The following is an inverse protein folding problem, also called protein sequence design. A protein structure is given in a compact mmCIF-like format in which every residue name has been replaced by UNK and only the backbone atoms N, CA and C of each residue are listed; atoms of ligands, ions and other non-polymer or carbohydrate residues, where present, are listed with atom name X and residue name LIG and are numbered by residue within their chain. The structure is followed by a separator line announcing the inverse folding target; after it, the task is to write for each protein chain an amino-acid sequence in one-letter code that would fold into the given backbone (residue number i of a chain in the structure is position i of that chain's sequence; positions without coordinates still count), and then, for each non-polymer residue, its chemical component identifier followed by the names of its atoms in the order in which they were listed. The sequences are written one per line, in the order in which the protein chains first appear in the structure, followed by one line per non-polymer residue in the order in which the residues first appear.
data_IF_744181141138
#
_entry.id   IF_744181141138
#
_cell.length_a   1.000
_cell.length_b   1.000
_cell.length_c   1.000
_cell.angle_alpha   90.00
_cell.angle_beta   90.00
_cell.angle_gamma   90.00
#
_symmetry.space_group_name_H-M   'P 1'
#
loop_
_entity.id
_entity.type
_entity.pdbx_description
1 polymer ?
#
# COMPACT_ATOMS: atom_id res chain seq x y z
N UNK A 1 -52.54 -76.13 5.39
CA UNK A 1 -51.86 -75.17 4.09
C UNK A 1 -50.30 -75.34 3.90
N UNK A 2 -49.19 -75.73 3.28
CA UNK A 2 -48.48 -74.90 3.08
C UNK A 2 -47.58 -74.29 3.27
N UNK A 3 -46.23 -74.23 3.47
CA UNK A 3 -45.06 -75.05 2.66
C UNK A 3 -43.23 -73.95 3.29
N UNK A 4 -42.54 -75.20 3.40
CA UNK A 4 -41.38 -75.22 4.29
C UNK A 4 -40.66 -73.73 2.90
N UNK A 5 -39.65 -73.20 3.98
CA UNK A 5 -38.06 -73.35 2.88
C UNK A 5 -37.41 -72.76 4.48
N UNK A 6 -35.93 -72.91 4.21
CA UNK A 6 -34.65 -72.97 4.63
C UNK A 6 -34.07 -71.49 4.68
N UNK A 7 -33.73 -71.15 5.64
CA UNK A 7 -31.75 -70.78 5.02
C UNK A 7 -31.19 -70.53 6.03
N UNK A 8 -29.90 -71.07 6.62
CA UNK A 8 -28.71 -70.83 7.57
C UNK A 8 -28.32 -69.42 6.91
N UNK A 9 -27.85 -68.67 8.32
CA UNK A 9 -26.47 -67.53 8.42
C UNK A 9 -25.88 -67.92 9.82
N UNK A 10 -24.11 -68.06 9.41
CA UNK A 10 -23.49 -67.87 10.05
C UNK A 10 -23.48 -66.51 10.96
N UNK A 11 -23.05 -67.02 12.48
CA UNK A 11 -21.82 -66.01 12.76
C UNK A 11 -21.30 -64.86 12.54
N UNK A 12 -21.59 -63.43 13.10
CA UNK A 12 -20.62 -62.54 12.97
C UNK A 12 -20.30 -61.61 14.21
N UNK A 13 -18.72 -61.96 14.10
CA UNK A 13 -18.04 -61.66 15.42
C UNK A 13 -18.11 -59.72 15.71
N UNK A 14 -18.30 -59.74 16.57
CA UNK A 14 -17.99 -58.13 17.14
C UNK A 14 -16.72 -58.07 17.38
N UNK A 15 -16.47 -56.74 15.91
CA UNK A 15 -15.22 -55.84 16.37
C UNK A 15 -15.71 -54.21 17.08
N UNK A 16 -14.76 -54.27 17.98
CA UNK A 16 -14.86 -52.90 18.49
C UNK A 16 -13.92 -51.83 17.78
N UNK A 17 -15.17 -50.98 17.03
CA UNK A 17 -14.30 -49.85 16.54
C UNK A 17 -13.28 -49.29 17.45
N UNK A 18 -11.93 -48.72 16.71
CA UNK A 18 -11.34 -47.59 17.12
C UNK A 18 -11.54 -46.24 16.90
N UNK A 19 -11.55 -46.01 18.25
CA UNK A 19 -11.92 -44.22 18.53
C UNK A 19 -10.85 -44.06 17.75
N UNK A 20 -10.68 -43.40 16.84
CA UNK A 20 -9.13 -42.66 16.43
C UNK A 20 -9.74 -41.37 16.48
N UNK A 21 -8.79 -40.61 17.80
CA UNK A 21 -8.34 -39.21 18.44
C UNK A 21 -7.78 -38.64 17.26
N UNK A 22 -8.64 -37.79 16.68
CA UNK A 22 -8.14 -36.25 16.27
C UNK A 22 -7.38 -35.87 16.70
N UNK A 23 -6.52 -35.60 17.22
CA UNK A 23 -5.48 -34.51 18.09
C UNK A 23 -5.17 -33.78 16.20
N UNK A 24 -5.85 -32.62 16.21
CA UNK A 24 -5.55 -31.78 15.84
C UNK A 24 -4.26 -31.11 16.24
N UNK A 25 -3.05 -31.47 15.53
CA UNK A 25 -1.82 -31.18 15.74
C UNK A 25 -1.89 -29.34 15.63
N UNK A 26 -1.91 -28.80 16.46
CA UNK A 26 -2.01 -26.56 16.66
C UNK A 26 -0.59 -26.77 15.95
N UNK A 27 -0.36 -25.99 14.40
CA UNK A 27 0.47 -25.82 13.90
C UNK A 27 1.29 -24.46 15.58
N UNK A 28 2.59 -24.96 15.79
CA UNK A 28 3.13 -23.74 15.99
C UNK A 28 3.41 -22.98 15.31
N UNK A 29 2.77 -21.78 15.24
CA UNK A 29 3.05 -20.27 14.76
C UNK A 29 4.42 -19.83 15.27
N UNK A 30 5.19 -20.12 14.74
CA UNK A 30 6.99 -19.42 14.83
C UNK A 30 6.61 -18.41 14.86
N UNK A 31 6.65 -17.43 15.99
CA UNK A 31 6.51 -15.94 16.05
C UNK A 31 7.69 -15.51 15.25
N UNK A 32 7.35 -14.49 14.32
CA UNK A 32 8.43 -13.48 13.22
C UNK A 32 9.07 -12.52 14.19
N UNK A 33 9.52 -13.44 15.37
CA UNK A 33 11.05 -12.06 16.04
C UNK A 33 12.31 -12.15 15.35
N UNK A 34 12.34 -10.65 15.00
CA UNK A 34 13.86 -10.48 14.54
C UNK A 34 15.05 -10.88 16.02
N UNK A 35 15.76 -10.88 15.23
CA UNK A 35 17.35 -11.20 15.81
C UNK A 35 17.44 -9.78 16.88
N UNK A 36 18.13 -9.57 18.06
CA UNK A 36 17.96 -8.23 19.01
C UNK A 36 19.19 -6.92 17.56
N UNK A 37 19.94 -7.82 17.63
CA UNK A 37 21.21 -7.14 16.36
C UNK A 37 19.89 -6.47 15.34
N UNK A 38 19.31 -7.19 14.74
CA UNK A 38 18.65 -7.11 13.60
C UNK A 38 17.85 -5.58 13.92
N UNK A 39 17.49 -6.19 14.65
CA UNK A 39 16.09 -4.79 15.33
C UNK A 39 16.86 -3.86 15.74
N UNK A 40 17.95 -3.61 16.27
CA UNK A 40 18.82 -2.36 16.52
C UNK A 40 19.01 -1.79 15.71
N UNK A 41 19.84 -2.52 14.26
CA UNK A 41 20.16 -1.82 13.34
C UNK A 41 18.64 -1.17 12.43
N UNK A 42 17.55 -1.59 12.61
CA UNK A 42 16.62 -1.42 11.89
C UNK A 42 16.17 -0.23 12.77
N UNK A 43 16.02 0.13 14.06
CA UNK A 43 15.60 0.94 14.75
C UNK A 43 16.47 2.35 14.84
N UNK A 44 17.79 2.07 14.64
CA UNK A 44 18.86 3.15 14.01
C UNK A 44 18.60 3.60 12.63
N UNK A 45 18.44 2.49 11.65
CA UNK A 45 18.35 3.47 10.75
C UNK A 45 17.03 3.86 10.47
N UNK A 46 15.85 3.57 10.55
CA UNK A 46 14.73 4.12 10.99
C UNK A 46 14.85 5.44 11.46
N UNK A 47 15.60 5.63 12.57
CA UNK A 47 15.72 6.73 13.44
C UNK A 47 16.70 7.86 12.62
N UNK A 48 17.25 7.18 11.97
CA UNK A 48 18.37 8.43 10.86
C UNK A 48 17.28 8.90 9.67
N UNK A 49 16.49 8.10 9.29
CA UNK A 49 15.89 8.57 7.96
C UNK A 49 14.95 9.41 8.66
N UNK A 50 14.11 9.37 10.07
CA UNK A 50 13.24 10.17 10.53
C UNK A 50 14.22 11.56 10.87
N UNK A 51 15.49 12.13 11.30
CA UNK A 51 15.92 12.63 11.56
C UNK A 51 15.99 13.48 10.05
N UNK A 52 16.55 12.50 9.01
CA UNK A 52 16.60 13.19 8.23
C UNK A 52 15.63 14.08 7.38
N UNK A 53 14.60 13.47 7.04
CA UNK A 53 13.05 14.24 7.16
C UNK A 53 13.09 15.15 8.10
N UNK A 54 12.92 15.20 9.20
CA UNK A 54 12.75 16.74 9.92
C UNK A 54 13.86 17.63 9.20
N UNK A 55 14.61 17.08 9.19
CA UNK A 55 15.91 18.34 9.24
C UNK A 55 15.66 18.97 7.66
N UNK A 56 15.07 18.11 6.65
CA UNK A 56 14.72 18.40 5.00
C UNK A 56 13.05 19.30 5.01
N UNK A 57 12.43 19.37 6.33
CA UNK A 57 11.44 19.96 6.32
C UNK A 57 11.51 21.37 6.58
N UNK A 58 11.12 22.19 5.55
CA UNK A 58 11.33 23.62 5.89
C UNK A 58 10.41 24.02 7.11
N UNK A 59 10.76 24.96 8.23
CA UNK A 59 10.70 25.74 8.96
C UNK A 59 9.19 26.03 9.18
N UNK A 60 8.72 26.73 7.94
CA UNK A 60 7.71 27.45 7.78
C UNK A 60 6.61 26.72 7.37
N UNK A 61 6.23 25.10 7.14
CA UNK A 61 5.23 24.17 6.68
C UNK A 61 4.30 24.44 8.02
N UNK A 62 3.26 24.98 7.66
CA UNK A 62 2.00 24.81 8.38
C UNK A 62 2.02 23.44 8.91
N UNK A 63 2.20 22.41 8.40
CA UNK A 63 1.57 21.40 8.25
C UNK A 63 2.89 20.13 9.14
N UNK A 64 2.19 18.81 9.15
CA UNK A 64 3.19 18.17 10.30
C UNK A 64 5.07 17.45 8.98
N UNK A 65 5.57 16.90 9.42
CA UNK A 65 6.63 16.53 8.75
C UNK A 65 5.85 15.28 7.47
N UNK A 66 6.13 15.20 6.48
CA UNK A 66 6.25 14.59 5.66
C UNK A 66 5.98 12.98 5.83
N UNK A 67 4.69 12.40 5.59
CA UNK A 67 5.03 11.30 5.94
C UNK A 67 5.96 10.41 5.24
N UNK A 68 6.77 9.49 6.26
CA UNK A 68 7.78 8.16 6.12
C UNK A 68 6.74 6.91 5.69
N UNK A 69 6.55 6.58 4.63
CA UNK A 69 6.55 5.10 4.17
C UNK A 69 7.58 4.42 3.94
N UNK A 70 7.41 3.21 5.25
CA UNK A 70 8.48 2.44 4.89
C UNK A 70 8.40 1.07 4.00
N UNK A 71 9.46 1.09 2.48
CA UNK A 71 8.96 0.13 2.05
C UNK A 71 9.32 -0.97 1.81
N UNK A 72 8.97 -1.98 2.19
CA UNK A 72 9.41 -3.27 2.93
C UNK A 72 9.47 -4.22 2.16
N UNK A 73 9.14 -4.27 0.39
CA UNK A 73 9.32 -5.40 -0.42
C UNK A 73 10.17 -6.24 -0.23
N UNK A 74 10.05 -7.65 -0.54
CA UNK A 74 11.08 -8.58 -0.27
C UNK A 74 11.97 -8.41 1.17
N UNK A 75 11.16 -8.25 1.96
CA UNK A 75 12.00 -8.11 3.71
C UNK A 75 11.00 -8.78 4.45
N UNK A 76 11.38 -9.54 4.79
CA UNK A 76 10.16 -10.87 5.81
C UNK A 76 9.42 -9.84 6.98
N UNK A 77 8.99 -10.77 7.12
CA UNK A 77 7.50 -9.98 8.40
C UNK A 77 8.35 -9.55 9.30
N UNK A 78 9.48 -10.04 9.97
CA UNK A 78 10.32 -9.73 11.35
C UNK A 78 10.91 -8.22 11.02
N UNK A 79 11.27 -8.15 10.13
CA UNK A 79 11.79 -6.63 10.03
C UNK A 79 10.73 -5.58 9.94
N UNK A 80 9.74 -6.06 9.32
CA UNK A 80 8.04 -5.18 9.56
C UNK A 80 8.07 -5.04 11.12
N UNK A 81 7.98 -5.99 11.54
CA UNK A 81 7.69 -5.99 13.05
C UNK A 81 8.24 -5.36 14.15
N UNK A 82 9.84 -5.24 13.90
CA UNK A 82 10.84 -4.33 14.35
C UNK A 82 10.54 -3.09 14.35
N UNK A 83 10.23 -2.70 13.00
CA UNK A 83 10.10 -1.53 12.31
C UNK A 83 8.65 -0.69 13.14
N UNK A 84 7.83 -2.02 13.64
CA UNK A 84 6.17 -1.46 13.80
C UNK A 84 6.43 -1.24 15.21
N UNK A 85 7.17 -1.51 16.05
CA UNK A 85 7.68 -1.69 17.36
C UNK A 85 8.28 -0.62 17.99
N UNK A 86 9.40 0.05 17.22
CA UNK A 86 10.01 1.44 16.79
C UNK A 86 9.21 2.31 16.40
N UNK A 87 7.63 1.95 16.27
CA UNK A 87 6.76 3.72 16.22
C UNK A 87 6.50 3.56 14.99
N UNK A 88 6.73 2.89 14.00
CA UNK A 88 6.37 2.64 12.08
C UNK A 88 5.35 2.39 12.02
N UNK A 89 4.00 3.33 11.79
CA UNK A 89 2.74 2.49 11.22
C UNK A 89 2.59 2.35 9.76
N UNK A 90 3.18 3.32 8.75
CA UNK A 90 3.26 3.23 7.50
C UNK A 90 4.09 2.53 6.52
N UNK A 91 3.61 1.28 6.06
CA UNK A 91 3.91 0.34 5.06
C UNK A 91 3.97 0.25 3.97
N UNK A 92 4.91 -0.12 3.21
CA UNK A 92 4.99 0.26 1.08
C UNK A 92 5.03 -1.52 0.50
N UNK A 93 4.17 -1.65 0.23
CA UNK A 93 4.41 -3.13 -0.46
C UNK A 93 3.91 -3.09 -1.90
N UNK A 94 4.98 -3.65 -2.93
CA UNK A 94 4.25 -3.66 -4.44
C UNK A 94 4.12 -4.60 -4.94
N UNK A 95 3.97 -5.88 -4.32
CA UNK A 95 3.34 -7.10 -4.42
C UNK A 95 1.97 -7.84 -3.63
N UNK A 96 1.02 -8.00 -4.12
CA UNK A 96 -0.30 -8.09 -3.33
C UNK A 96 -0.02 -9.57 -2.48
N UNK A 97 0.49 -10.40 -3.39
CA UNK A 97 0.69 -11.53 -2.85
C UNK A 97 1.41 -11.81 -1.75
N UNK A 98 2.86 -10.81 -1.51
CA UNK A 98 3.50 -10.26 -0.52
C UNK A 98 3.37 -10.11 0.60
N UNK A 99 1.68 -9.17 0.27
CA UNK A 99 1.45 -7.92 1.58
C UNK A 99 0.14 -8.88 1.91
N UNK A 100 -0.54 -9.80 1.19
CA UNK A 100 -1.52 -10.80 1.81
C UNK A 100 -1.05 -11.84 2.63
N UNK A 101 0.49 -11.80 2.28
CA UNK A 101 1.05 -13.08 3.38
C UNK A 101 1.29 -12.10 4.87
N UNK A 102 2.11 -10.73 5.01
CA UNK A 102 1.95 -10.65 5.65
C UNK A 102 1.38 -9.91 7.02
N UNK A 103 0.11 -9.47 5.89
CA UNK A 103 -1.05 -9.25 7.08
C UNK A 103 -1.70 -10.28 7.66
N UNK A 104 -1.32 -11.87 7.19
CA UNK A 104 -1.93 -12.90 8.29
C UNK A 104 -1.03 -13.42 9.15
N UNK A 105 0.48 -12.23 9.67
CA UNK A 105 1.06 -12.89 10.75
C UNK A 105 0.58 -12.01 12.00
N UNK A 106 0.19 -12.74 12.93
CA UNK A 106 -0.73 -12.24 13.79
C UNK A 106 0.13 -11.09 14.67
N UNK A 107 1.15 -10.82 14.37
CA UNK A 107 1.59 -9.80 15.61
C UNK A 107 2.22 -8.77 14.50
N UNK A 108 1.59 -8.62 12.90
CA UNK A 108 1.27 -7.69 12.15
C UNK A 108 -0.61 -6.95 12.00
N UNK A 109 -1.12 -7.71 12.82
CA UNK A 109 -2.99 -7.54 12.70
C UNK A 109 -2.94 -6.13 13.79
N UNK A 110 -2.08 -5.27 13.94
CA UNK A 110 -2.21 -3.98 14.51
C UNK A 110 -2.58 -2.76 13.62
N UNK A 111 -2.49 -1.80 14.13
CA UNK A 111 -2.95 -0.77 13.69
C UNK A 111 -1.87 0.09 12.71
N UNK A 112 -0.87 -1.36 11.66
CA UNK A 112 -0.63 -0.97 10.20
C UNK A 112 -0.92 -0.35 9.50
N UNK A 113 -0.67 0.94 8.74
CA UNK A 113 -1.21 1.42 7.66
C UNK A 113 -0.37 0.53 6.45
N UNK A 114 -1.28 -0.12 5.59
CA UNK A 114 -0.59 -0.53 4.25
C UNK A 114 -0.84 0.41 3.40
N UNK A 115 0.24 0.78 2.41
CA UNK A 115 0.27 1.35 1.38
C UNK A 115 0.41 0.74 0.57
N UNK A 116 -0.70 0.33 -0.53
CA UNK A 116 -0.10 -0.34 -2.30
C UNK A 116 0.92 0.91 -2.79
N UNK A 117 2.24 0.58 -3.28
CA UNK A 117 2.56 1.25 -4.07
C UNK A 117 2.85 0.62 -5.71
N UNK A 118 2.86 -0.94 -5.44
CA UNK A 118 2.37 -1.73 -6.65
C UNK A 118 1.69 -1.88 -7.85
N UNK A 119 2.09 -1.91 -9.19
CA UNK A 119 0.75 -1.55 -10.05
C UNK A 119 -0.74 -2.80 -9.59
N UNK A 120 -1.42 -2.05 -10.28
CA UNK A 120 -2.96 -2.55 -9.93
C UNK A 120 -3.22 -3.68 -10.37
N UNK A 121 -3.16 -3.32 -11.78
CA UNK A 121 -3.80 -4.33 -12.86
C UNK A 121 -4.92 -5.12 -12.32
N UNK A 122 -5.12 -6.47 -12.59
CA UNK A 122 -6.30 -7.45 -11.59
C UNK A 122 -6.36 -7.49 -10.75
N UNK A 123 -5.86 -6.93 -9.29
CA UNK A 123 -5.60 -6.94 -8.29
C UNK A 123 -5.92 -6.28 -7.07
N UNK A 124 -6.87 -5.42 -7.76
CA UNK A 124 -8.25 -4.83 -6.82
C UNK A 124 -9.12 -5.74 -5.87
N UNK A 125 -9.71 -6.73 -6.69
CA UNK A 125 -9.97 -7.96 -5.86
C UNK A 125 -9.46 -8.29 -4.36
N UNK A 126 -8.06 -8.90 -4.57
CA UNK A 126 -7.32 -8.95 -3.79
C UNK A 126 -6.91 -7.97 -2.55
N UNK A 127 -6.42 -6.76 -3.00
CA UNK A 127 -6.22 -5.47 -2.45
C UNK A 127 -7.63 -5.43 -1.39
N UNK A 128 -8.65 -5.47 -2.07
CA UNK A 128 -10.11 -5.46 -0.99
C UNK A 128 -10.01 -6.28 0.12
N UNK A 129 -9.18 -7.65 0.01
CA UNK A 129 -9.13 -8.30 1.25
C UNK A 129 -7.68 -8.12 2.41
N UNK A 130 -7.13 -7.61 2.04
CA UNK A 130 -6.21 -6.76 2.78
C UNK A 130 -6.50 -5.74 4.46
N UNK A 131 -6.48 -6.40 5.03
CA UNK A 131 -6.83 -5.59 6.61
C UNK A 131 -6.19 -4.56 6.52
N UNK A 132 -6.30 -2.78 7.40
CA UNK A 132 -6.20 -1.65 7.28
C UNK A 132 -5.22 -1.35 6.00
N UNK A 133 -5.81 -1.67 4.85
CA UNK A 133 -5.19 -1.17 3.59
C UNK A 133 -6.04 0.39 3.47
N UNK A 134 -4.88 1.36 4.04
CA UNK A 134 -4.63 2.78 3.88
C UNK A 134 -4.92 3.76 3.07
N UNK A 135 -4.23 2.88 1.43
CA UNK A 135 -4.14 3.79 0.59
C UNK A 135 -3.63 2.70 -0.58
N UNK A 136 -4.28 2.74 -1.68
CA UNK A 136 -3.65 2.66 -3.29
C UNK A 136 -3.06 3.74 -3.65
N UNK A 137 -1.53 3.55 -3.84
CA UNK A 137 -0.65 4.89 -4.30
C UNK A 137 -0.92 4.92 -6.03
N UNK A 138 -0.83 3.74 -6.79
CA UNK A 138 -0.77 3.73 -8.09
C UNK A 138 -2.00 4.07 -9.44
N UNK A 139 -3.53 4.30 -9.24
CA UNK A 139 -4.29 4.22 -9.70
C UNK A 139 -3.72 5.10 -11.08
N UNK A 140 -4.06 4.66 -12.00
CA UNK A 140 -3.72 4.86 -13.31
C UNK A 140 -4.43 5.09 -14.75
N UNK A 141 -5.30 4.48 -14.49
CA UNK A 141 -6.41 4.17 -15.03
C UNK A 141 -8.08 4.36 -14.85
N UNK A 142 -9.26 4.46 -15.29
CA UNK A 142 -10.54 4.56 -14.86
C UNK A 142 -11.23 3.26 -14.53
N UNK A 143 -10.16 2.20 -15.28
CA UNK A 143 -10.48 0.45 -15.39
C UNK A 143 -10.27 0.33 -13.89
N UNK A 144 -8.93 1.17 -13.48
CA UNK A 144 -8.63 0.14 -12.35
C UNK A 144 -9.36 0.85 -10.82
N UNK A 145 -10.16 2.06 -11.01
CA UNK A 145 -10.69 3.26 -10.60
C UNK A 145 -12.09 2.51 -10.07
N UNK A 146 -12.69 2.00 -11.29
CA UNK A 146 -13.63 1.21 -10.94
C UNK A 146 -13.94 -0.09 -10.41
N UNK A 147 -12.72 -0.89 -10.93
CA UNK A 147 -12.71 -2.07 -10.25
C UNK A 147 -12.36 -2.01 -8.73
N UNK A 148 -11.37 -1.08 -8.41
CA UNK A 148 -10.76 -0.38 -6.94
C UNK A 148 -12.44 -0.53 -5.62
N UNK A 149 -13.18 0.74 -6.86
CA UNK A 149 -14.69 1.43 -6.31
C UNK A 149 -15.71 -0.32 -6.28
N UNK A 150 -15.36 -1.24 -7.39
CA UNK A 150 -16.49 -2.30 -6.95
C UNK A 150 -16.34 -3.24 -5.89
N UNK A 151 -15.03 -3.10 -5.49
CA UNK A 151 -14.89 -4.13 -4.65
C UNK A 151 -14.50 -3.28 -2.83
N UNK A 152 -14.13 -2.74 -3.31
CA UNK A 152 -13.92 -1.57 -1.62
C UNK A 152 -15.79 -1.67 -1.63
N UNK A 153 -16.35 -0.85 -2.06
CA UNK A 153 -17.88 -1.07 -1.99
C UNK A 153 -18.83 -1.83 -1.20
N UNK A 154 -18.25 -3.24 -1.52
CA UNK A 154 -18.61 -4.53 -0.87
C UNK A 154 -17.89 -4.90 0.10
N UNK A 155 -16.75 -4.29 -0.11
CA UNK A 155 -15.84 -4.64 1.72
C UNK A 155 -16.65 -3.63 2.62
N UNK A 156 -17.06 -2.30 2.61
CA UNK A 156 -17.51 -1.43 3.68
C UNK A 156 -18.85 -1.84 3.22
N UNK A 157 -19.68 -2.03 2.42
CA UNK A 157 -20.72 -2.59 2.89
C UNK A 157 -21.09 -3.82 4.13
N UNK A 158 -20.33 -4.80 4.31
CA UNK A 158 -20.08 -5.60 4.85
C UNK A 158 -19.94 -5.68 6.72
N UNK A 159 -19.17 -4.30 6.63
CA UNK A 159 -18.48 -3.86 7.71
C UNK A 159 -19.63 -3.48 9.07
N UNK A 160 -19.85 -3.80 10.26
CA UNK A 160 -20.89 -3.53 11.02
C UNK A 160 -20.91 -2.08 10.67
N UNK A 161 -22.13 -1.55 10.84
CA UNK A 161 -22.64 -0.11 10.71
C UNK A 161 -22.36 -0.47 12.26
N UNK A 162 -21.34 0.38 12.50
CA UNK A 162 -21.58 1.86 14.07
C UNK A 162 -22.88 2.47 13.53
N UNK A 163 -24.02 2.01 14.22
CA UNK A 163 -25.31 3.02 14.36
C UNK A 163 -25.79 4.25 14.17
N UNK A 164 -23.85 5.04 14.29
CA UNK A 164 -24.06 6.39 14.61
C UNK A 164 -24.37 7.00 13.24
N UNK A 165 -25.53 7.48 12.57
CA UNK A 165 -25.31 8.60 12.12
C UNK A 165 -24.09 10.13 11.79
N UNK A 166 -23.34 10.31 12.58
CA UNK A 166 -22.47 10.75 12.86
C UNK A 166 -21.38 10.43 11.93
N UNK A 167 -20.92 9.09 11.95
CA UNK A 167 -19.55 9.04 11.26
C UNK A 167 -19.68 8.81 9.68
N UNK A 168 -18.88 9.08 8.79
CA UNK A 168 -18.74 9.26 7.21
C UNK A 168 -18.33 8.20 7.15
N UNK A 169 -18.60 7.61 6.17
CA UNK A 169 -18.48 6.17 4.77
C UNK A 169 -16.93 5.86 5.04
N UNK A 170 -16.30 4.71 5.81
CA UNK A 170 -15.46 4.34 5.30
C UNK A 170 -14.83 4.68 3.15
N UNK A 171 -13.55 5.14 3.12
CA UNK A 171 -13.49 5.41 1.84
C UNK A 171 -12.02 4.59 2.01
N UNK A 172 -11.67 4.01 1.05
CA UNK A 172 -10.00 3.79 0.55
C UNK A 172 -9.40 5.03 0.05
N UNK A 173 -8.04 5.45 0.86
CA UNK A 173 -7.42 6.87 -0.02
C UNK A 173 -6.36 5.90 -1.10
N UNK A 174 -7.01 6.66 -2.26
CA UNK A 174 -5.92 6.77 -3.26
C UNK A 174 -5.11 7.68 -4.21
N UNK A 175 -4.08 7.39 -4.14
CA UNK A 175 -3.41 8.51 -5.63
C UNK A 175 -3.40 8.58 -6.57
N UNK A 176 -3.72 9.01 -7.55
CA UNK A 176 -3.02 8.92 -9.20
C UNK A 176 -1.51 9.10 -9.28
N UNK A 177 -1.25 7.77 -9.92
CA UNK A 177 0.24 7.81 -10.44
C UNK A 177 0.69 8.18 -12.00
N UNK A 178 1.45 10.04 -11.76
CA UNK A 178 1.59 10.68 -13.27
C UNK A 178 3.24 10.21 -13.34
N UNK A 179 3.34 9.88 -14.93
CA UNK A 179 4.65 9.97 -15.49
C UNK A 179 5.52 11.29 -15.52
N UNK A 180 5.67 11.51 -14.70
CA UNK A 180 6.54 12.98 -14.89
C UNK A 180 7.63 13.01 -15.50
N UNK A 181 8.57 11.93 -15.75
CA UNK A 181 9.63 11.62 -16.83
C UNK A 181 9.57 11.93 -18.03
N UNK A 182 8.15 11.73 -18.51
CA UNK A 182 8.07 11.89 -19.65
C UNK A 182 9.05 11.24 -21.08
N UNK A 183 9.07 9.65 -20.16
CA UNK A 183 9.90 8.54 -20.94
C UNK A 183 8.18 7.60 -21.30
N UNK A 184 8.17 7.33 -22.36
CA UNK A 184 7.09 6.27 -22.93
C UNK A 184 7.30 5.25 -22.17
N UNK A 185 7.85 4.42 -21.77
CA UNK A 185 8.08 2.95 -21.44
C UNK A 185 7.96 3.15 -19.36
N UNK A 186 7.42 4.37 -18.85
CA UNK A 186 7.15 4.75 -16.96
C UNK A 186 5.60 4.43 -17.15
N UNK A 187 5.05 3.65 -16.26
CA UNK A 187 3.78 3.50 -15.79
C UNK A 187 3.27 5.19 -15.49
N UNK A 188 1.85 5.51 -15.30
CA UNK A 188 1.02 6.47 -14.78
C UNK A 188 0.81 7.40 -15.84
N UNK A 189 0.06 8.35 -15.93
CA UNK A 189 -0.67 9.23 -16.59
C UNK A 189 0.17 10.02 -17.67
N UNK A 190 0.06 10.60 -18.42
CA UNK A 190 0.83 12.27 -18.40
C UNK A 190 0.88 13.18 -17.89
N UNK A 191 1.43 14.12 -17.49
CA UNK A 191 1.66 15.06 -16.62
C UNK A 191 0.29 16.39 -17.16
N UNK A 192 -0.05 16.97 -16.31
CA UNK A 192 -0.80 18.08 -17.14
C UNK A 192 -0.08 18.82 -17.92
N UNK A 193 1.03 19.50 -17.62
CA UNK A 193 2.14 20.23 -18.56
C UNK A 193 2.24 19.85 -19.72
N UNK A 194 1.98 18.38 -20.40
CA UNK A 194 1.98 17.73 -21.37
C UNK A 194 1.05 18.12 -22.20
N UNK A 195 -0.29 19.17 -21.83
CA UNK A 195 -1.15 19.34 -22.60
C UNK A 195 -1.74 20.87 -23.11
N UNK A 196 -2.01 21.55 -23.96
CA UNK A 196 -2.58 22.24 -23.77
C UNK A 196 -3.67 23.02 -23.16
N UNK A 197 -4.85 22.20 -23.49
CA UNK A 197 -5.90 22.39 -22.91
C UNK A 197 -5.94 21.04 -21.93
N UNK A 198 -6.03 21.80 -20.55
CA UNK A 198 -5.87 20.34 -19.33
C UNK A 198 -7.36 19.83 -19.15
N UNK A 199 -8.00 20.63 -20.17
CA UNK A 199 -9.99 19.68 -20.03
C UNK A 199 -9.57 18.79 -20.97
N UNK A 200 -8.69 18.28 -21.73
CA UNK A 200 -8.39 16.98 -22.65
C UNK A 200 -7.45 16.12 -22.01
N UNK A 201 -6.91 16.35 -20.50
CA UNK A 201 -5.92 15.63 -20.24
C UNK A 201 -6.80 14.01 -19.24
N UNK A 202 -6.07 13.10 -19.61
CA UNK A 202 -6.96 12.22 -19.26
C UNK A 202 -6.57 12.17 -17.36
N UNK A 203 -5.37 12.12 -17.19
CA UNK A 203 -5.22 13.16 -15.48
C UNK A 203 -6.70 13.73 -14.90
N UNK A 204 -6.70 14.62 -15.44
CA UNK A 204 -7.73 15.65 -15.12
C UNK A 204 -9.69 14.83 -14.81
N UNK A 205 -9.77 13.87 -16.59
CA UNK A 205 -10.88 13.00 -16.21
C UNK A 205 -11.11 11.73 -15.41
N UNK A 206 -9.53 11.23 -15.24
CA UNK A 206 -9.61 10.23 -13.91
C UNK A 206 -10.17 10.64 -12.91
N UNK A 207 -9.10 11.88 -12.20
CA UNK A 207 -9.81 12.55 -11.03
C UNK A 207 -10.92 13.03 -10.90
N UNK A 208 -11.76 13.39 -11.73
CA UNK A 208 -13.26 13.68 -11.88
C UNK A 208 -14.10 12.88 -11.49
N UNK A 209 -13.38 11.34 -12.21
CA UNK A 209 -14.41 10.05 -12.20
C UNK A 209 -13.79 9.45 -10.39
N UNK A 210 -13.24 9.64 -10.05
CA UNK A 210 -12.55 9.03 -8.99
C UNK A 210 -13.97 9.92 -7.48
N UNK A 211 -13.62 11.44 -8.08
CA UNK A 211 -14.58 12.33 -6.62
C UNK A 211 -15.86 11.96 -6.98
N UNK A 212 -16.02 11.99 -8.52
CA UNK A 212 -17.67 12.37 -8.91
C UNK A 212 -18.84 10.66 -8.36
N UNK A 213 -17.64 9.61 -9.15
CA UNK A 213 -18.41 8.27 -9.51
C UNK A 213 -18.19 7.28 -8.08
N UNK A 214 -16.72 7.60 -7.48
CA UNK A 214 -16.37 6.48 -6.74
C UNK A 214 -16.61 6.69 -5.21
N UNK A 215 -18.07 6.52 -4.45
CA UNK A 215 -17.95 6.62 -3.17
C UNK A 215 -17.58 5.81 -2.09
N UNK A 216 -16.01 4.89 -2.76
CA UNK A 216 -15.68 3.96 -1.78
C UNK A 216 -14.46 4.32 -1.67
N UNK A 217 -13.83 5.51 -2.60
CA UNK A 217 -12.55 5.78 -3.04
C UNK A 217 -12.37 7.68 -2.72
N UNK A 218 -11.40 7.81 -1.88
CA UNK A 218 -10.87 9.01 -1.61
C UNK A 218 -9.95 9.59 -1.98
N UNK A 219 -10.15 10.35 -3.25
CA UNK A 219 -9.18 10.96 -4.03
C UNK A 219 -7.98 11.66 -2.88
N UNK A 220 -6.82 11.40 -2.43
CA UNK A 220 -6.02 12.18 -1.79
C UNK A 220 -5.16 12.69 -2.45
N UNK A 221 -4.97 12.29 -3.28
CA UNK A 221 -3.51 13.33 -4.03
C UNK A 221 -2.88 12.87 -5.23
N UNK A 222 -1.64 13.08 -5.67
CA UNK A 222 -0.70 12.68 -6.63
C UNK A 222 0.48 11.34 -6.18
N UNK A 223 1.00 10.68 -7.11
CA UNK A 223 1.84 9.60 -7.11
C UNK A 223 3.12 10.33 -7.99
N UNK A 224 4.27 10.19 -8.09
CA UNK A 224 5.07 10.05 -9.57
C UNK A 224 6.65 9.03 -8.12
N UNK A 225 7.20 8.17 -9.46
CA UNK A 225 8.20 7.84 -9.38
C UNK A 225 9.30 8.31 -9.87
N UNK A 226 9.30 9.42 -10.46
CA UNK A 226 10.55 10.27 -11.36
C UNK A 226 11.53 9.58 -12.28
N UNK A 227 12.37 10.06 -12.62
CA UNK A 227 13.25 9.51 -13.62
C UNK A 227 14.74 9.14 -12.61
N UNK A 228 15.38 8.37 -12.88
CA UNK A 228 16.43 8.20 -12.25
C UNK A 228 17.48 9.06 -12.13
N UNK A 229 17.46 9.31 -14.01
CA UNK A 229 18.67 10.80 -14.55
C UNK A 229 18.20 12.32 -13.44
N UNK A 230 17.05 12.10 -13.21
CA UNK A 230 16.53 13.18 -11.75
C UNK A 230 16.97 12.74 -10.49
N UNK A 231 16.63 12.00 -10.25
CA UNK A 231 17.21 11.38 -8.67
C UNK A 231 18.99 11.03 -8.78
N UNK A 232 19.33 11.20 -9.46
CA UNK A 232 21.10 10.75 -9.14
C UNK A 232 21.16 12.61 -9.38
N UNK A 233 21.01 12.76 -10.35
CA UNK A 233 21.32 14.70 -10.51
C UNK A 233 20.76 15.82 -9.14
N UNK A 234 19.60 15.42 -8.40
CA UNK A 234 19.29 16.11 -7.49
C UNK A 234 19.86 16.00 -5.81
N UNK A 235 20.84 14.96 -6.35
CA UNK A 235 21.94 14.86 -4.77
C UNK A 235 22.97 15.83 -4.75
N UNK A 236 23.21 17.00 -5.56
CA UNK A 236 24.12 17.88 -5.21
C UNK A 236 22.88 19.37 -4.74
N UNK A 237 23.35 20.31 -3.59
CA UNK A 237 22.36 20.90 -3.06
C UNK A 237 21.97 21.76 -3.83
N UNK A 238 22.20 22.28 -5.27
CA UNK A 238 21.52 23.57 -6.25
C UNK A 238 20.68 23.22 -7.19
N UNK A 239 20.46 21.73 -7.37
CA UNK A 239 19.61 20.96 -8.74
C UNK A 239 18.53 20.60 -7.98
N UNK A 240 17.08 21.19 -8.77
CA UNK A 240 15.75 21.16 -8.21
C UNK A 240 15.61 19.94 -9.02
N UNK A 241 15.42 18.70 -8.86
CA UNK A 241 14.51 17.74 -9.75
C UNK A 241 13.34 18.50 -10.20
N UNK A 242 13.17 18.17 -11.02
CA UNK A 242 11.92 18.72 -12.89
C UNK A 242 10.76 17.76 -12.22
N UNK A 243 10.91 16.64 -12.16
CA UNK A 243 9.84 15.44 -12.17
C UNK A 243 9.32 16.00 -10.66
N UNK A 244 9.92 16.59 -9.48
CA UNK A 244 8.92 16.86 -8.88
C UNK A 244 7.93 18.08 -9.09
N UNK A 245 8.64 19.27 -9.59
CA UNK A 245 8.39 20.62 -9.87
C UNK A 245 6.78 20.07 -11.30
N UNK A 246 7.26 19.32 -12.06
CA UNK A 246 5.76 18.79 -12.62
C UNK A 246 4.63 18.25 -11.90
N UNK A 247 5.28 17.37 -10.81
CA UNK A 247 4.40 17.15 -10.02
C UNK A 247 3.66 17.71 -9.30
N UNK A 248 4.18 19.13 -8.80
CA UNK A 248 3.62 20.13 -7.66
C UNK A 248 2.82 20.81 -8.97
N UNK A 249 2.75 21.45 -10.31
CA UNK A 249 2.34 21.89 -11.05
C UNK A 249 0.89 21.30 -11.36
N UNK A 250 0.92 20.01 -11.76
CA UNK A 250 0.04 18.96 -12.20
C UNK A 250 -1.31 19.33 -10.90
N UNK A 251 -0.28 18.91 -9.59
CA UNK A 251 -1.38 18.84 -8.13
C UNK A 251 -1.93 20.40 -8.59
N UNK A 252 -1.26 21.47 -8.48
CA UNK A 252 -1.77 23.27 -8.22
C UNK A 252 -3.19 23.24 -9.67
N UNK A 253 -2.83 22.52 -10.78
CA UNK A 253 -3.64 22.78 -12.09
C UNK A 253 -5.02 22.18 -11.26
N UNK A 254 -4.89 20.74 -11.13
CA UNK A 254 -6.10 19.92 -10.71
C UNK A 254 -6.85 20.30 -9.04
N UNK A 255 -6.23 20.76 -8.21
CA UNK A 255 -6.86 21.32 -7.48
C UNK A 255 -7.69 22.35 -7.70
N UNK A 256 -7.26 23.71 -8.55
CA UNK A 256 -7.84 24.75 -9.11
C UNK A 256 -8.73 24.30 -10.41
N UNK A 257 -8.95 23.04 -10.62
CA UNK A 257 -10.47 22.25 -11.35
C UNK A 257 -11.16 21.92 -10.95
N UNK A 258 -10.63 21.08 -9.54
CA UNK A 258 -11.71 20.21 -8.77
C UNK A 258 -12.39 20.82 -7.84
N UNK A 259 -11.97 22.58 -7.57
CA UNK A 259 -12.36 23.49 -6.00
C UNK A 259 -13.91 23.39 -6.19
N UNK A 260 -14.51 23.15 -7.23
CA UNK A 260 -16.05 22.95 -7.20
C UNK A 260 -16.74 21.51 -7.16
N UNK A 261 -15.88 20.50 -6.67
CA UNK A 261 -16.25 19.30 -7.25
C UNK A 261 -15.57 18.13 -5.75
N UNK A 262 -17.18 18.18 -4.95
CA UNK A 262 -16.98 17.08 -4.17
C UNK A 262 -15.94 17.32 -3.26
N UNK A 263 -15.75 15.81 -2.06
CA UNK A 263 -14.55 16.05 -1.26
C UNK A 263 -13.31 15.33 -1.80
N UNK A 264 -12.39 15.86 -1.68
CA UNK A 264 -10.98 15.38 -1.88
C UNK A 264 -9.91 16.14 -1.34
N UNK A 265 -8.88 15.47 -1.25
CA UNK A 265 -7.64 15.89 -0.50
C UNK A 265 -7.38 15.45 0.50
N UNK A 266 -6.66 16.71 1.22
CA UNK A 266 -6.91 16.48 3.10
C UNK A 266 -6.83 18.09 3.35
N UNK A 267 -7.75 18.45 4.02
CA UNK A 267 -8.08 19.95 3.73
C UNK A 267 -8.03 20.94 2.59
N UNK A 268 -8.68 20.38 1.79
CA UNK A 268 -8.93 20.78 0.09
C UNK A 268 -7.07 20.99 -0.25
N UNK A 269 -6.66 20.21 0.12
CA UNK A 269 -5.32 20.25 -0.35
C UNK A 269 -4.78 18.33 -1.17
N UNK A 270 -4.79 18.37 -2.38
CA UNK A 270 -4.55 17.10 -2.55
C UNK A 270 -2.57 16.84 -2.33
N UNK A 271 -2.34 15.61 -1.59
CA UNK A 271 -0.85 14.69 -1.05
C UNK A 271 0.30 14.72 -2.08
N UNK A 272 1.03 15.08 -2.12
CA UNK A 272 2.57 14.72 -3.07
C UNK A 272 3.33 13.63 -2.68
N UNK A 273 2.62 12.14 -2.99
CA UNK A 273 3.69 11.17 -2.74
C UNK A 273 5.04 11.06 -3.84
N UNK A 274 6.01 11.48 -3.47
CA UNK A 274 7.70 11.35 -4.39
C UNK A 274 8.86 12.02 -3.79
N UNK A 275 10.03 10.94 -3.81
CA UNK A 275 11.40 10.90 -2.93
C UNK A 275 11.01 9.48 -2.83
N UNK A 276 12.29 9.08 -2.48
CA UNK A 276 12.68 7.53 -2.66
C UNK A 276 14.14 7.66 -1.94
N UNK A 277 14.69 6.54 -1.43
CA UNK A 277 15.84 6.53 -0.71
C UNK A 277 17.34 7.73 -1.26
N UNK A 278 17.26 7.62 -2.86
CA UNK A 278 18.29 8.49 -3.16
C UNK A 278 17.70 9.91 -2.89
N UNK A 279 16.63 10.73 -3.39
CA UNK A 279 16.27 11.55 -3.76
C UNK A 279 15.03 12.47 -2.89
N UNK A 280 14.55 11.87 -1.42
CA UNK A 280 13.52 11.95 -0.56
C UNK A 280 13.71 13.52 0.01
N UNK A 281 15.45 14.14 0.26
CA UNK A 281 15.50 15.13 1.10
C UNK A 281 14.89 16.19 -0.15
N UNK A 282 15.45 16.07 -1.64
CA UNK A 282 15.21 17.24 -2.59
C UNK A 282 13.78 16.79 -3.00
N UNK A 283 13.16 15.87 -2.59
CA UNK A 283 11.86 16.13 -3.04
C UNK A 283 10.61 16.54 -1.62
N UNK A 284 11.12 16.64 -0.60
CA UNK A 284 10.46 17.28 0.51
C UNK A 284 10.94 19.15 0.69
N UNK A 285 11.99 19.19 0.41
CA UNK A 285 12.28 20.74 -0.53
C UNK A 285 11.35 21.31 -1.18
N UNK A 286 10.84 20.35 -2.87
CA UNK A 286 10.25 20.64 -3.58
C UNK A 286 8.97 20.27 -3.03
N UNK A 287 8.60 20.03 -1.53
CA UNK A 287 7.09 20.20 -1.13
C UNK A 287 6.36 18.83 -0.88
N UNK A 288 7.05 17.59 -0.91
CA UNK A 288 6.43 16.36 -0.94
C UNK A 288 5.80 16.10 0.68
N UNK A 289 4.47 15.30 1.11
CA UNK A 289 4.11 14.90 1.67
C UNK A 289 3.99 13.98 2.31
N UNK A 290 4.31 12.83 1.34
CA UNK A 290 5.08 11.22 1.47
C UNK A 290 5.95 10.68 0.95
N UNK A 291 7.51 10.55 1.68
CA UNK A 291 8.28 10.16 1.18
C UNK A 291 8.67 8.48 1.01
N UNK A 292 8.61 8.13 0.07
CA UNK A 292 9.05 5.92 -0.08
C UNK A 292 10.11 5.26 -0.06
N UNK A 293 10.42 5.44 1.61
CA UNK A 293 12.20 4.71 1.69
C UNK A 293 12.00 3.17 2.22
N UNK A 294 12.89 2.35 0.92
CA UNK A 294 13.44 1.30 1.58
C UNK A 294 14.84 1.12 1.77
N UNK A 295 15.70 0.96 0.75
CA UNK A 295 17.43 0.95 0.76
C UNK A 295 17.56 1.99 2.56
N UNK A 296 17.52 2.84 2.69
CA UNK A 296 17.74 3.40 3.63
C UNK A 296 17.39 3.08 4.81
N UNK A 297 16.25 1.83 5.21
CA UNK A 297 15.38 1.17 6.59
C UNK A 297 16.04 0.22 6.31
N UNK A 298 15.61 -0.89 5.31
CA UNK A 298 16.15 -2.21 5.77
C UNK A 298 17.13 -2.61 4.68
N UNK A 299 18.28 -1.98 4.27
CA UNK A 299 19.49 -1.86 3.87
C UNK A 299 19.37 -2.54 2.54
N UNK A 300 20.44 -3.20 1.96
CA UNK A 300 20.21 -3.69 0.37
C UNK A 300 19.62 -4.93 0.66
N UNK A 301 18.97 -5.23 -0.83
CA UNK A 301 18.19 -6.87 -1.34
C UNK A 301 18.66 -7.99 -0.72
N UNK A 302 18.78 -9.02 -0.47
CA UNK A 302 19.21 -9.96 -0.37
C UNK A 302 19.61 -10.56 -1.74
N UNK A 303 20.43 -11.00 -2.60
CA UNK A 303 20.08 -11.52 -3.88
C UNK A 303 19.38 -12.82 -3.74
N UNK A 304 18.35 -12.94 -5.10
CA UNK A 304 17.52 -14.00 -5.53
C UNK A 304 18.50 -15.37 -5.16
N UNK A 305 17.87 -16.19 -4.12
CA UNK A 305 18.79 -17.39 -4.38
C UNK A 305 19.28 -17.31 -2.57
N UNK A 306 19.50 -16.16 -1.48
CA UNK A 306 19.73 -16.67 -0.22
C UNK A 306 18.57 -16.53 0.07
N UNK A 307 16.90 -16.10 0.37
CA UNK A 307 16.31 -16.71 0.55
C UNK A 307 15.55 -18.00 0.55
N UNK A 308 15.67 -19.00 1.67
CA UNK A 308 15.15 -20.45 1.63
C UNK A 308 13.73 -20.76 0.88
N UNK A 309 14.03 -21.34 0.32
CA UNK A 309 11.93 -21.79 -0.31
C UNK A 309 11.22 -21.83 0.58
N UNK A 310 9.92 -20.83 0.59
CA UNK A 310 9.50 -20.64 1.50
C UNK A 310 8.66 -22.73 1.61
N UNK A 311 9.00 -23.15 2.86
CA UNK A 311 8.44 -24.39 2.23
C UNK A 311 7.01 -24.62 2.52
N UNK A 312 6.43 -25.81 2.02
CA UNK A 312 4.99 -25.50 1.87
C UNK A 312 4.69 -26.00 3.20
#
# INVERSE_FOLDING_TARGET
MSRILFQSLHNHNYHPRSFKSFTKAMSVSTSITPTESRASELREALSEVRSQILESTPPNRTAQPPTLVAVSKYKPASDILACYQAGQRDFGENYVQELEKKTKEPELQGDIRWHFIGQIQSKAKNLATIPNLYCVQTVSSEREAKDLQKHFSKKFATSPSDSDASTSKPRLNVLIQVNTSGEDVKHGLPALSDYSDATTSPLLALARYIVEQCDALHLQGLMTIGSLSESLSSSSADNVNRDFERLRESRDVLEGRLKDEGEWGVEGRLVLSMGMSSDFRAAIKAGSDVVRVGTGIFGARAKKGEVPPLTS
#
